data_IF_856395949077
#
_entry.id   IF_856395949077
#
_cell.length_a   1.000
_cell.length_b   1.000
_cell.length_c   1.000
_cell.angle_alpha   90.00
_cell.angle_beta   90.00
_cell.angle_gamma   90.00
#
_symmetry.space_group_name_H-M   'P 1'
#
loop_
_entity.id
_entity.type
_entity.pdbx_description
1 polymer ?
#
# COMPACT_ATOMS: atom_id res chain seq x y z
N UNK A 1 25.26 3.74 -48.35
CA UNK A 1 26.38 4.60 -47.28
C UNK A 1 25.95 5.24 -46.67
N UNK A 2 25.61 4.34 -45.45
CA UNK A 2 26.35 4.54 -44.13
C UNK A 2 26.11 5.97 -43.55
N UNK A 3 25.37 6.45 -41.92
CA UNK A 3 25.52 6.83 -41.34
C UNK A 3 24.41 6.32 -39.95
N UNK A 4 25.05 5.17 -40.09
CA UNK A 4 25.07 4.53 -38.47
C UNK A 4 26.03 4.36 -37.70
N UNK A 5 25.32 4.67 -36.43
CA UNK A 5 26.56 4.11 -34.77
C UNK A 5 27.76 5.27 -34.69
N UNK A 6 27.13 6.15 -34.35
CA UNK A 6 28.18 7.01 -33.72
C UNK A 6 27.27 7.71 -32.22
N UNK A 7 26.17 7.65 -32.25
CA UNK A 7 25.28 8.36 -30.99
C UNK A 7 24.83 6.91 -29.93
N UNK A 8 25.63 5.82 -29.60
CA UNK A 8 25.50 5.06 -28.94
C UNK A 8 26.45 4.62 -27.89
N UNK A 9 27.47 5.51 -27.89
CA UNK A 9 28.95 5.37 -27.35
C UNK A 9 29.20 6.30 -26.26
N UNK A 10 28.17 7.36 -26.13
CA UNK A 10 28.31 8.75 -25.08
C UNK A 10 27.73 7.99 -23.97
N UNK A 11 26.90 6.93 -23.92
CA UNK A 11 25.87 6.71 -22.53
C UNK A 11 26.56 5.72 -21.51
N UNK A 12 27.45 5.21 -22.02
CA UNK A 12 28.27 4.11 -20.86
C UNK A 12 29.10 4.50 -20.37
N UNK A 13 29.87 5.46 -20.24
CA UNK A 13 30.74 5.57 -19.25
C UNK A 13 30.33 6.83 -17.95
N UNK A 14 29.53 6.59 -17.39
CA UNK A 14 29.03 7.22 -16.31
C UNK A 14 28.41 6.01 -15.11
N UNK A 15 28.79 4.55 -15.42
CA UNK A 15 27.94 3.42 -14.67
C UNK A 15 29.63 2.58 -13.73
N UNK A 16 30.94 3.79 -14.25
CA UNK A 16 31.83 2.65 -13.69
C UNK A 16 32.54 3.93 -12.21
N UNK A 17 31.91 3.92 -10.90
CA UNK A 17 32.68 4.70 -9.90
C UNK A 17 31.84 4.14 -8.75
N UNK A 18 32.08 3.19 -8.09
CA UNK A 18 31.67 3.20 -7.06
C UNK A 18 32.64 1.24 -6.51
N UNK A 19 33.79 1.20 -7.09
CA UNK A 19 34.12 -0.02 -6.80
C UNK A 19 35.65 0.21 -5.77
N UNK A 20 34.81 0.66 -4.64
CA UNK A 20 35.61 1.19 -2.84
C UNK A 20 36.23 -0.66 -2.26
N UNK A 21 37.55 -0.42 -2.18
CA UNK A 21 37.96 -1.85 -1.78
C UNK A 21 37.28 -2.04 -0.35
N UNK A 22 36.86 -2.93 -0.61
CA UNK A 22 36.51 -3.65 1.34
C UNK A 22 37.84 -3.88 2.05
N UNK A 23 38.37 -3.17 2.85
CA UNK A 23 38.78 -3.38 3.96
C UNK A 23 38.32 -3.91 5.37
N UNK A 24 38.57 -4.92 5.85
CA UNK A 24 37.78 -5.47 6.73
C UNK A 24 38.48 -4.97 8.20
N UNK A 25 37.40 -3.78 8.67
CA UNK A 25 37.92 -3.77 10.18
C UNK A 25 37.26 -5.14 11.26
N UNK A 26 38.36 -5.76 11.52
CA UNK A 26 37.71 -6.96 12.83
C UNK A 26 37.29 -5.66 13.95
N UNK A 27 36.05 -6.71 14.44
CA UNK A 27 35.48 -6.30 15.84
C UNK A 27 34.23 -5.33 16.26
N UNK A 28 33.39 -5.65 16.14
CA UNK A 28 32.08 -5.40 17.22
C UNK A 28 31.26 -6.56 17.01
N UNK A 29 31.26 -7.49 17.99
CA UNK A 29 30.51 -8.40 18.65
C UNK A 29 29.45 -7.27 19.57
N UNK A 30 28.03 -7.57 18.91
CA UNK A 30 27.29 -7.19 19.83
C UNK A 30 25.85 -6.30 18.73
N UNK A 31 25.78 -6.46 17.55
CA UNK A 31 24.54 -6.31 16.79
C UNK A 31 23.48 -7.16 16.65
N UNK A 32 22.77 -7.01 17.56
CA UNK A 32 21.20 -7.38 17.15
C UNK A 32 20.97 -7.36 15.86
N UNK A 33 20.62 -8.30 14.90
CA UNK A 33 20.58 -8.42 13.69
C UNK A 33 19.54 -7.57 13.41
N UNK A 34 19.49 -6.42 12.94
CA UNK A 34 18.74 -5.20 12.66
C UNK A 34 17.22 -5.96 11.58
N UNK A 35 15.97 -6.06 11.95
CA UNK A 35 15.23 -6.77 10.90
C UNK A 35 14.37 -6.12 9.54
N UNK A 36 14.90 -4.62 10.13
CA UNK A 36 14.19 -3.67 9.48
C UNK A 36 14.96 -3.96 7.56
N UNK A 37 16.18 -4.20 7.54
CA UNK A 37 16.36 -4.22 5.76
C UNK A 37 15.62 -5.80 5.30
N UNK A 38 15.39 -6.75 5.82
CA UNK A 38 14.48 -7.66 5.65
C UNK A 38 13.14 -7.90 5.39
N UNK A 39 12.22 -6.75 6.90
CA UNK A 39 11.04 -6.04 6.35
C UNK A 39 10.88 -5.54 4.80
N UNK A 40 12.10 -4.91 4.46
CA UNK A 40 11.67 -3.23 3.36
C UNK A 40 11.75 -4.57 2.04
N UNK A 41 12.89 -5.59 1.94
CA UNK A 41 12.76 -6.28 1.06
C UNK A 41 11.40 -7.05 0.95
N UNK A 42 10.81 -7.22 1.46
CA UNK A 42 9.65 -7.71 2.27
C UNK A 42 8.78 -7.17 1.11
N UNK A 43 8.55 -5.99 1.67
CA UNK A 43 7.67 -4.99 1.06
C UNK A 43 8.06 -4.95 -0.52
N UNK A 44 9.14 -5.04 -0.98
CA UNK A 44 9.53 -5.04 -2.14
C UNK A 44 9.00 -6.07 -2.88
N UNK A 45 9.19 -7.40 -2.38
CA UNK A 45 8.85 -8.30 -3.16
C UNK A 45 7.55 -8.69 -3.24
N UNK A 46 6.31 -8.01 -2.00
CA UNK A 46 5.23 -8.16 -2.09
C UNK A 46 4.49 -7.07 -2.84
N UNK A 47 5.26 -6.18 -3.17
CA UNK A 47 4.87 -5.34 -4.40
C UNK A 47 4.89 -5.67 -6.02
N UNK A 48 5.99 -6.82 -6.13
CA UNK A 48 6.34 -7.12 -7.73
C UNK A 48 5.47 -8.37 -7.46
N UNK A 49 4.40 -8.82 -6.84
CA UNK A 49 3.47 -9.89 -6.46
C UNK A 49 2.21 -9.64 -7.78
N UNK A 50 2.14 -10.93 -8.98
CA UNK A 50 1.16 -10.37 -9.73
C UNK A 50 -0.37 -10.78 -8.47
N UNK A 51 -1.44 -10.34 -9.10
CA UNK A 51 -2.83 -10.54 -8.00
C UNK A 51 -3.37 -11.96 -7.79
N UNK A 52 -2.84 -13.13 -8.57
CA UNK A 52 -2.76 -14.43 -8.44
C UNK A 52 -2.03 -14.82 -7.69
N UNK A 53 -0.90 -14.42 -7.44
CA UNK A 53 0.41 -14.83 -6.77
C UNK A 53 -0.19 -14.35 -5.24
N UNK A 54 -0.34 -13.06 -5.05
CA UNK A 54 -1.02 -12.42 -4.28
C UNK A 54 -2.41 -13.07 -3.21
N UNK A 55 -3.18 -13.70 -4.20
CA UNK A 55 -3.98 -14.52 -3.17
C UNK A 55 -4.20 -15.91 -3.31
N UNK A 56 -2.96 -16.37 -3.51
CA UNK A 56 -2.47 -17.85 -3.20
C UNK A 56 -1.88 -17.20 -2.45
N UNK A 57 -0.40 -16.22 -1.50
CA UNK A 57 -0.45 -16.17 -0.21
C UNK A 57 -0.80 -15.86 0.53
N UNK A 58 -1.76 -15.03 0.72
CA UNK A 58 -2.63 -14.66 1.48
C UNK A 58 -3.43 -16.01 1.98
N UNK A 59 -4.21 -16.73 1.22
CA UNK A 59 -4.97 -17.29 1.73
C UNK A 59 -3.62 -18.88 2.24
N UNK A 60 -2.33 -18.72 1.93
CA UNK A 60 -1.43 -19.24 2.84
C UNK A 60 -0.96 -18.99 4.73
N UNK A 61 -1.00 -17.82 4.31
CA UNK A 61 -0.74 -17.31 5.60
C UNK A 61 -2.42 -16.95 6.31
N UNK A 62 -3.29 -16.91 6.10
CA UNK A 62 -4.89 -16.88 6.55
C UNK A 62 -5.11 -18.42 7.31
N UNK A 63 -4.66 -19.29 7.05
CA UNK A 63 -4.37 -20.89 7.51
C UNK A 63 -3.90 -21.17 8.75
N UNK A 64 -2.57 -20.18 8.95
CA UNK A 64 -1.90 -20.50 9.79
C UNK A 64 -2.03 -19.83 11.27
N UNK A 65 -2.41 -20.91 12.21
CA UNK A 65 -3.16 -20.44 13.32
C UNK A 65 -1.79 -19.68 14.22
N UNK A 66 -0.78 -19.09 13.93
CA UNK A 66 0.41 -18.78 14.73
C UNK A 66 1.79 -18.16 13.81
N UNK A 67 1.31 -16.79 13.65
CA UNK A 67 2.64 -16.53 12.78
C UNK A 67 3.34 -15.33 13.81
N UNK A 68 4.52 -15.74 12.99
CA UNK A 68 6.07 -14.55 14.19
C UNK A 68 5.52 -13.47 13.40
N UNK A 69 6.45 -12.76 13.63
CA UNK A 69 6.66 -11.09 13.30
C UNK A 69 6.52 -10.71 11.91
N UNK A 70 7.81 -11.52 11.38
CA UNK A 70 7.69 -11.05 10.26
C UNK A 70 7.01 -11.70 9.11
N UNK A 71 5.91 -12.67 9.59
CA UNK A 71 4.90 -13.51 8.05
C UNK A 71 3.60 -12.50 9.17
N UNK A 72 3.69 -11.54 10.10
CA UNK A 72 2.63 -11.01 10.51
C UNK A 72 2.93 -9.82 9.40
N UNK A 73 3.94 -8.86 9.42
CA UNK A 73 4.44 -8.45 8.22
C UNK A 73 3.85 -8.61 6.75
N UNK A 74 4.42 -9.73 7.28
CA UNK A 74 4.27 -9.95 5.31
C UNK A 74 2.71 -9.96 5.09
N UNK A 75 1.54 -10.77 5.81
CA UNK A 75 0.52 -10.89 5.66
C UNK A 75 -0.14 -9.06 5.99
N UNK A 76 0.35 -8.39 6.53
CA UNK A 76 -0.01 -7.12 7.03
C UNK A 76 -0.05 -6.30 5.46
N UNK A 77 1.47 -6.22 4.60
CA UNK A 77 1.47 -6.23 3.36
C UNK A 77 1.10 -6.45 2.45
N UNK A 78 0.26 -8.26 2.41
CA UNK A 78 -0.37 -8.51 1.48
C UNK A 78 -1.91 -7.65 1.28
N UNK A 79 -2.69 -7.85 2.47
CA UNK A 79 -3.77 -7.14 2.73
C UNK A 79 -3.91 -5.79 2.65
N UNK A 80 -2.56 -4.92 2.51
CA UNK A 80 -2.87 -3.56 2.23
C UNK A 80 -2.72 -3.46 0.68
N UNK A 81 -2.36 -4.61 0.07
CA UNK A 81 -2.87 -4.55 -1.49
C UNK A 81 -4.03 -4.70 -2.31
N UNK A 82 -4.78 -6.00 -1.23
CA UNK A 82 -6.66 -5.78 -1.55
C UNK A 82 -7.31 -5.29 -1.73
N UNK A 83 -6.87 -3.65 -1.77
CA UNK A 83 -7.53 -2.40 -1.86
C UNK A 83 -8.83 -2.27 -1.11
N UNK A 84 -9.39 -3.31 -0.15
CA UNK A 84 -10.73 -2.92 0.55
C UNK A 84 -10.46 -2.44 1.89
N UNK A 85 -11.17 -1.72 2.72
CA UNK A 85 -11.17 -1.03 3.88
C UNK A 85 -11.11 -1.94 4.86
N UNK A 86 -12.18 -3.21 4.89
CA UNK A 86 -11.98 -4.40 5.76
C UNK A 86 -10.42 -5.07 5.34
N UNK A 87 -9.88 -4.65 4.44
CA UNK A 87 -8.69 -5.61 4.10
C UNK A 87 -7.40 -4.63 4.89
N UNK A 88 -7.59 -3.03 4.75
CA UNK A 88 -6.40 -2.25 5.08
C UNK A 88 -6.74 -2.22 6.89
N UNK A 89 -8.11 -2.25 7.61
CA UNK A 89 -8.44 -2.41 9.07
C UNK A 89 -7.98 -3.88 9.37
N UNK A 90 -7.84 -5.04 8.81
CA UNK A 90 -7.34 -6.31 9.31
C UNK A 90 -5.00 -6.21 9.02
N UNK A 91 -5.27 -5.58 8.04
CA UNK A 91 -3.64 -4.90 8.06
C UNK A 91 -3.42 -4.27 9.36
N UNK A 92 -4.05 -3.45 9.36
CA UNK A 92 -3.72 -2.73 10.99
C UNK A 92 -3.85 -3.35 11.83
N UNK A 93 -4.75 -3.96 12.14
CA UNK A 93 -4.97 -4.90 13.59
C UNK A 93 -3.80 -6.04 13.43
N UNK A 94 -3.02 -6.56 12.47
CA UNK A 94 -1.85 -7.55 12.10
C UNK A 94 -0.85 -6.60 12.68
N UNK A 95 -0.25 -5.76 12.04
CA UNK A 95 0.59 -4.75 12.42
C UNK A 95 0.97 -4.47 13.86
N UNK A 96 -0.57 -4.27 14.69
CA UNK A 96 -0.60 -3.87 15.78
C UNK A 96 -0.44 -5.20 17.40
N UNK A 97 -0.62 -5.75 16.49
CA UNK A 97 -0.32 -7.37 16.85
C UNK A 97 1.49 -7.68 17.50
N UNK A 98 1.92 -7.23 16.59
CA UNK A 98 3.47 -7.40 16.24
C UNK A 98 4.13 -6.76 17.68
N UNK A 99 5.41 -7.83 17.97
CA UNK A 99 5.94 -7.56 19.10
C UNK A 99 6.84 -6.32 18.96
N UNK A 100 7.21 -5.14 20.05
CA UNK A 100 8.28 -4.21 20.41
C UNK A 100 9.70 -4.49 19.89
N UNK A 101 10.07 -4.93 18.48
CA UNK A 101 11.33 -4.90 18.05
C UNK A 101 12.61 -4.05 17.97
N UNK A 102 13.25 -4.62 16.91
CA UNK A 102 14.44 -3.38 16.68
C UNK A 102 13.56 -1.94 16.58
N UNK A 103 14.15 -0.84 17.11
CA UNK A 103 14.05 0.09 16.79
C UNK A 103 14.23 0.61 15.54
N UNK A 104 14.39 0.23 14.33
CA UNK A 104 14.43 0.53 13.22
C UNK A 104 12.92 0.00 12.43
N UNK A 105 12.75 -1.59 12.66
CA UNK A 105 12.08 -1.98 12.27
C UNK A 105 10.81 -1.81 12.84
N UNK A 106 10.74 -1.10 14.01
CA UNK A 106 9.44 -0.57 14.93
C UNK A 106 8.99 0.79 13.94
N UNK A 107 9.94 1.49 13.86
CA UNK A 107 9.91 2.98 12.59
C UNK A 107 9.32 2.38 11.33
N UNK A 108 9.74 1.80 10.83
CA UNK A 108 9.06 1.01 9.19
C UNK A 108 7.42 0.32 9.88
N UNK A 109 7.11 -0.16 10.75
CA UNK A 109 5.48 -0.46 11.37
C UNK A 109 4.68 0.51 11.93
N UNK A 110 5.17 1.23 12.42
CA UNK A 110 4.29 2.20 12.59
C UNK A 110 4.32 3.63 11.12
N UNK A 111 5.66 4.08 10.87
CA UNK A 111 5.12 4.49 8.85
C UNK A 111 3.82 3.58 8.27
N UNK A 112 3.73 1.97 8.08
CA UNK A 112 2.93 1.40 7.52
C UNK A 112 1.66 1.57 8.30
N UNK A 113 1.99 2.00 9.62
CA UNK A 113 0.43 1.92 10.19
C UNK A 113 -0.16 3.05 9.97
N UNK A 114 0.35 4.12 9.82
CA UNK A 114 0.10 5.65 8.92
C UNK A 114 -0.03 6.23 7.94
N UNK A 115 0.16 4.94 7.29
CA UNK A 115 -0.02 5.11 5.59
C UNK A 115 -1.29 4.31 5.62
N UNK A 116 -1.81 3.80 6.54
CA UNK A 116 -3.06 2.54 6.49
C UNK A 116 -4.22 3.39 6.92
N UNK A 117 -4.11 4.11 7.90
CA UNK A 117 -4.70 4.93 8.63
C UNK A 117 -5.32 6.30 7.15
N UNK A 118 -4.34 6.39 6.52
CA UNK A 118 -4.38 7.57 6.32
C UNK A 118 -5.33 7.04 4.77
N UNK A 119 -5.37 6.28 4.58
CA UNK A 119 -5.90 5.46 3.39
C UNK A 119 -7.20 4.87 3.78
N UNK A 120 -7.52 4.85 4.93
CA UNK A 120 -8.85 4.38 5.63
C UNK A 120 -9.48 5.83 5.51
N UNK A 121 -9.39 6.57 5.93
CA UNK A 121 -9.56 7.95 6.30
C UNK A 121 -10.05 8.42 4.62
N UNK A 122 -9.45 8.21 4.11
CA UNK A 122 -10.01 9.20 2.65
C UNK A 122 -10.62 8.26 1.70
N UNK A 123 -10.62 6.67 2.12
CA UNK A 123 -11.77 5.80 1.52
C UNK A 123 -13.33 6.28 2.56
N UNK A 124 -13.39 6.39 3.52
CA UNK A 124 -14.30 6.69 4.17
C UNK A 124 -15.10 8.33 4.25
N UNK A 125 -14.06 9.05 3.31
CA UNK A 125 -14.43 10.66 2.86
C UNK A 125 -14.69 10.59 1.30
N UNK A 126 -14.15 9.91 0.43
CA UNK A 126 -14.61 9.76 -0.67
C UNK A 126 -16.27 8.91 -0.67
N UNK A 127 -16.37 7.99 0.68
CA UNK A 127 -17.77 7.11 0.66
C UNK A 127 -18.82 8.21 0.90
N UNK A 128 -18.61 9.14 1.84
CA UNK A 128 -19.83 10.10 2.46
C UNK A 128 -19.69 11.35 1.48
N UNK A 129 -18.49 11.95 1.03
CA UNK A 129 -18.62 12.61 -0.39
C UNK A 129 -19.71 12.35 -1.71
N UNK A 130 -19.85 10.65 -1.76
CA UNK A 130 -20.62 10.27 -3.05
C UNK A 130 -22.14 10.18 -2.35
N UNK A 131 -22.44 9.50 -0.91
CA UNK A 131 -23.29 9.96 -0.48
C UNK A 131 -24.34 11.22 -0.26
N UNK A 132 -23.30 12.10 -0.46
CA UNK A 132 -23.53 13.75 -0.34
C UNK A 132 -24.27 13.95 -1.72
N UNK A 133 -23.31 13.50 -3.30
CA UNK A 133 -23.47 13.39 -4.50
C UNK A 133 -25.22 13.51 -4.57
N UNK A 134 -25.36 12.27 -3.95
CA UNK A 134 -26.58 11.06 -4.79
C UNK A 134 -27.46 11.91 -4.29
N UNK A 135 -27.95 12.24 -2.61
CA UNK A 135 -28.68 13.11 -1.84
C UNK A 135 -28.73 14.52 -2.74
N UNK A 136 -27.94 15.13 -3.53
CA UNK A 136 -28.17 16.38 -4.34
C UNK A 136 -28.91 15.99 -5.61
N UNK A 137 -28.53 14.87 -5.97
CA UNK A 137 -28.90 14.47 -7.18
C UNK A 137 -30.67 13.72 -6.80
N UNK A 138 -30.57 13.55 -5.69
CA UNK A 138 -32.43 13.11 -5.20
C UNK A 138 -33.34 14.04 -5.03
N UNK A 139 -32.57 15.16 -4.07
CA UNK A 139 -33.10 16.91 -4.20
C UNK A 139 -33.33 17.45 -5.35
N UNK A 140 -32.84 17.62 -6.64
CA UNK A 140 -32.40 17.82 -7.98
C UNK A 140 -33.84 17.13 -8.80
N UNK A 141 -34.23 15.37 -8.44
CA UNK A 141 -34.91 14.92 -9.50
C UNK A 141 -36.23 15.24 -8.50
N UNK A 142 -36.15 15.08 -7.41
CA UNK A 142 -37.94 15.93 -6.38
C UNK A 142 -38.26 17.54 -6.82
N UNK A 143 -37.13 17.99 -6.55
CA UNK A 143 -37.69 19.66 -7.49
C UNK A 143 -37.95 19.19 -8.92
N UNK A 144 -36.99 18.78 -9.70
CA UNK A 144 -37.98 18.56 -10.91
C UNK A 144 -39.37 18.08 -11.07
N UNK A 145 -39.71 17.18 -10.56
CA UNK A 145 -41.31 16.38 -10.40
C UNK A 145 -42.21 17.51 -9.77
N UNK A 146 -41.23 17.86 -8.51
CA UNK A 146 -42.76 19.12 -7.76
C UNK A 146 -42.66 20.09 -9.10
N UNK A 147 -41.75 20.90 -9.81
CA UNK A 147 -42.17 21.62 -10.94
C UNK A 147 -42.96 21.33 -11.85
N UNK A 148 -42.67 19.78 -12.27
CA UNK A 148 -43.68 19.30 -12.96
C UNK A 148 -45.20 19.02 -12.98
N UNK A 149 -45.57 19.01 -11.35
CA UNK A 149 -47.01 18.81 -10.79
C UNK A 149 -46.90 20.11 -10.80
N UNK A 150 -46.45 21.09 -10.54
CA UNK A 150 -46.92 22.99 -10.42
C UNK A 150 -47.01 23.21 -12.06
N UNK A 151 -46.08 23.01 -12.81
CA UNK A 151 -47.10 23.18 -14.08
C UNK A 151 -47.38 22.61 -14.85
N UNK A 152 -47.73 21.38 -14.63
CA UNK A 152 -49.53 21.09 -15.16
C UNK A 152 -50.47 21.88 -15.12
N UNK A 153 -51.60 22.51 -16.14
CA UNK A 153 -52.40 23.10 -15.67
C UNK A 153 -53.68 22.05 -15.17
N UNK A 154 -54.09 22.35 -14.19
CA UNK A 154 -55.35 21.93 -13.70
C UNK A 154 -56.37 22.23 -14.52
N UNK A 155 -56.87 20.94 -15.94
CA UNK A 155 -58.08 20.77 -16.48
C UNK A 155 -59.60 21.44 -15.44
N UNK A 156 -60.34 21.98 -15.94
CA UNK A 156 -61.17 22.41 -15.19
C UNK A 156 -62.16 21.09 -15.30
#
# INVERSE_FOLDING_TARGET
MTFKSIVLAGLLLTLGACATPFEPPALRSGQAESNAPALLTELARVAALSPEQRRRELAGLDGERRLDDARRFQLAALLEREDSVDALERSLKTLSAMSDGDARAQALVELMKRSLKARIELRQQTARAQELQDKLEQIKALEKSLQQRNGAPRTP
#
